data_IF_472385585256
#
_entry.id   IF_472385585256
#
_cell.length_a   1.000
_cell.length_b   1.000
_cell.length_c   1.000
_cell.angle_alpha   90.00
_cell.angle_beta   90.00
_cell.angle_gamma   90.00
#
_symmetry.space_group_name_H-M   'P 1'
#
loop_
_entity.id
_entity.type
_entity.pdbx_description
1 polymer ?
#
# COMPACT_ATOMS: atom_id res chain seq x y z
N UNK A 1 -16.06 8.58 -6.21
CA UNK A 1 -15.81 9.72 -5.40
C UNK A 1 -16.33 9.17 -3.55
N UNK A 2 -17.10 8.50 -3.09
CA UNK A 2 -17.74 8.07 -2.01
C UNK A 2 -16.86 7.71 -1.18
N UNK A 3 -15.69 6.76 -1.58
CA UNK A 3 -14.36 5.89 -0.61
C UNK A 3 -13.87 7.47 -0.81
N UNK A 4 -13.24 8.37 -1.35
CA UNK A 4 -12.88 9.38 -0.79
C UNK A 4 -13.38 10.36 -0.03
N UNK A 5 -14.43 10.62 0.21
CA UNK A 5 -15.58 11.39 0.72
C UNK A 5 -15.53 10.94 2.21
N UNK A 6 -16.07 9.23 2.77
CA UNK A 6 -15.71 8.57 3.54
C UNK A 6 -13.75 8.69 4.26
N UNK A 7 -13.09 8.58 3.64
CA UNK A 7 -11.68 9.26 3.98
C UNK A 7 -11.44 10.46 4.07
N UNK A 8 -11.84 11.42 3.77
CA UNK A 8 -11.62 12.76 3.96
C UNK A 8 -12.47 13.06 5.37
N UNK A 9 -14.36 12.40 5.48
CA UNK A 9 -14.60 12.51 6.87
C UNK A 9 -13.80 11.44 7.96
N UNK A 10 -13.56 10.78 7.61
CA UNK A 10 -12.51 9.89 8.66
C UNK A 10 -11.42 10.22 9.20
N UNK A 11 -10.16 10.73 8.31
CA UNK A 11 -9.61 11.26 8.29
C UNK A 11 -9.33 13.21 9.25
N UNK A 12 -11.06 13.70 9.22
CA UNK A 12 -10.81 15.10 9.10
C UNK A 12 -10.06 15.91 8.14
N UNK A 13 -10.21 15.38 7.02
CA UNK A 13 -9.12 16.18 6.01
C UNK A 13 -9.72 17.30 5.31
N UNK A 14 -9.07 18.50 5.32
CA UNK A 14 -9.42 19.44 4.38
C UNK A 14 -10.03 19.53 2.73
N UNK A 15 -10.45 20.45 1.99
CA UNK A 15 -11.09 19.97 0.69
C UNK A 15 -11.00 21.02 0.20
N UNK A 16 -10.82 21.28 -1.08
CA UNK A 16 -10.88 22.82 -2.19
C UNK A 16 -11.38 22.13 -3.52
N UNK A 17 -11.88 22.90 -3.94
CA UNK A 17 -12.36 22.70 -5.42
C UNK A 17 -11.25 21.65 -6.21
N UNK A 18 -10.03 21.50 -6.20
CA UNK A 18 -9.29 20.74 -6.77
C UNK A 18 -8.31 19.98 -5.80
N UNK A 19 -8.38 20.00 -4.54
CA UNK A 19 -7.57 19.33 -3.73
C UNK A 19 -7.54 19.15 -2.28
N UNK A 20 -7.59 17.67 -2.24
CA UNK A 20 -7.43 17.08 -0.57
C UNK A 20 -6.01 17.87 0.47
N UNK A 21 -6.35 18.44 1.02
CA UNK A 21 -5.31 18.88 2.23
C UNK A 21 -5.15 18.08 3.54
N UNK A 22 -4.32 17.38 3.36
CA UNK A 22 -3.93 16.86 4.45
C UNK A 22 -2.87 17.24 5.41
N UNK A 23 -3.46 17.44 6.26
CA UNK A 23 -2.37 18.26 7.75
C UNK A 23 -1.03 17.51 8.37
N UNK A 24 -0.27 17.50 8.29
CA UNK A 24 1.00 16.85 8.37
C UNK A 24 1.81 16.99 10.15
N UNK A 25 2.33 16.18 10.81
CA UNK A 25 2.87 16.58 11.78
C UNK A 25 3.83 17.88 12.15
N UNK A 26 3.54 18.41 13.06
CA UNK A 26 4.69 19.83 12.71
C UNK A 26 6.04 19.01 12.63
N UNK A 27 7.16 19.66 11.95
CA UNK A 27 7.98 19.47 12.00
C UNK A 27 9.24 20.92 12.40
N UNK A 28 10.17 20.92 12.70
CA UNK A 28 10.99 22.10 13.87
C UNK A 28 9.89 22.63 13.89
N UNK A 29 8.49 22.94 14.46
CA UNK A 29 7.46 24.01 15.27
C UNK A 29 7.17 24.75 13.87
N UNK A 30 7.18 24.00 12.36
CA UNK A 30 6.50 24.44 11.59
C UNK A 30 5.35 23.61 11.15
N UNK A 31 3.69 23.39 10.99
CA UNK A 31 2.59 23.03 10.49
C UNK A 31 3.06 23.13 9.23
N UNK A 32 2.78 21.53 8.81
CA UNK A 32 2.70 21.79 7.82
C UNK A 32 1.54 20.95 6.72
N UNK A 33 1.57 21.06 5.55
CA UNK A 33 0.14 20.77 4.79
C UNK A 33 0.77 20.06 3.18
N UNK A 34 0.03 18.95 3.03
CA UNK A 34 0.10 18.13 1.90
C UNK A 34 -0.88 18.34 0.97
N UNK A 35 -0.77 18.53 -0.51
CA UNK A 35 -2.02 18.81 -0.90
C UNK A 35 -1.93 18.29 -2.20
N UNK A 36 -2.92 17.23 -2.04
CA UNK A 36 -3.02 16.23 -3.25
C UNK A 36 -4.11 16.45 -4.13
N UNK A 37 -3.88 16.42 -5.60
CA UNK A 37 -4.57 16.98 -6.78
C UNK A 37 -6.23 15.53 -6.70
N UNK A 38 -7.56 16.02 -6.67
CA UNK A 38 -8.54 15.11 -7.13
C UNK A 38 -8.50 15.13 -8.23
N UNK A 39 -7.79 13.44 -8.54
CA UNK A 39 -8.19 13.22 -9.90
C UNK A 39 -8.06 11.54 -9.41
N UNK A 40 -9.05 10.84 -10.06
CA UNK A 40 -9.12 9.42 -9.96
C UNK A 40 -8.04 8.41 -9.57
N UNK A 41 -6.80 8.38 -10.12
CA UNK A 41 -5.60 8.09 -10.37
C UNK A 41 -4.49 9.28 -10.49
N UNK A 42 -3.48 9.05 -9.48
CA UNK A 42 -1.89 9.75 -9.79
C UNK A 42 -1.08 8.87 -9.98
N UNK A 43 -0.30 9.50 -10.72
CA UNK A 43 0.93 8.47 -11.41
C UNK A 43 2.28 8.82 -10.43
N UNK A 44 2.85 8.04 -9.73
CA UNK A 44 4.15 7.75 -8.60
C UNK A 44 5.37 6.94 -9.12
N UNK A 45 6.38 8.32 -9.22
CA UNK A 45 7.52 7.55 -9.65
C UNK A 45 8.30 7.75 -8.66
N UNK A 46 8.98 5.82 -8.74
CA UNK A 46 9.88 5.31 -7.29
C UNK A 46 11.11 6.05 -7.57
N UNK A 47 11.79 5.44 -6.71
CA UNK A 47 13.45 5.74 -6.79
C UNK A 47 14.47 4.97 -7.42
N UNK A 48 14.01 3.57 -8.11
CA UNK A 48 14.42 2.89 -9.61
C UNK A 48 13.84 3.78 -10.25
N UNK A 49 13.08 4.49 -10.73
CA UNK A 49 13.16 4.90 -11.45
C UNK A 49 11.82 4.66 -12.62
N UNK A 50 11.06 3.67 -11.98
CA UNK A 50 9.31 3.27 -12.51
C UNK A 50 8.50 3.97 -11.96
N UNK A 51 7.37 4.16 -12.88
CA UNK A 51 5.95 5.11 -12.45
C UNK A 51 4.93 3.88 -12.75
N UNK A 52 3.99 4.15 -11.40
CA UNK A 52 2.66 3.22 -11.71
C UNK A 52 1.76 4.17 -11.13
N UNK A 53 0.37 4.27 -11.12
CA UNK A 53 -0.97 4.95 -11.76
C UNK A 53 -1.17 3.95 -10.13
N UNK A 54 -1.59 4.79 -9.14
CA UNK A 54 -2.36 4.48 -8.08
C UNK A 54 -3.76 5.25 -7.58
N UNK A 55 -5.25 4.69 -7.42
CA UNK A 55 -5.97 5.34 -6.77
C UNK A 55 -5.69 6.47 -5.82
N UNK A 56 -6.71 7.30 -6.03
CA UNK A 56 -6.52 8.64 -4.64
C UNK A 56 -6.62 8.07 -3.72
N UNK A 57 -8.03 6.78 -3.30
CA UNK A 57 -8.10 6.53 -1.66
C UNK A 57 -6.51 6.18 -1.51
N UNK A 58 -6.14 5.18 -1.71
CA UNK A 58 -4.62 4.40 -1.69
C UNK A 58 -3.46 5.75 -1.04
N UNK A 59 -3.24 6.92 -2.21
CA UNK A 59 -2.58 7.74 -1.77
C UNK A 59 -2.95 8.51 -0.70
N UNK A 60 -4.00 8.83 -0.20
CA UNK A 60 -4.65 9.40 1.04
C UNK A 60 -4.12 8.53 2.13
N UNK A 61 -4.55 7.64 1.78
CA UNK A 61 -4.46 6.19 3.54
C UNK A 61 -2.83 6.36 3.51
N UNK A 62 -1.69 6.39 2.44
CA UNK A 62 -0.51 6.17 2.57
C UNK A 62 0.03 7.19 3.24
N UNK A 63 -0.35 8.70 2.68
CA UNK A 63 0.39 10.25 3.22
C UNK A 63 -0.56 10.28 4.77
N UNK A 64 -1.66 9.99 4.93
CA UNK A 64 -2.31 10.00 6.38
C UNK A 64 -1.16 8.52 7.53
N UNK A 65 -1.66 7.42 7.05
CA UNK A 65 -0.78 6.58 8.11
C UNK A 65 0.51 6.29 8.27
N UNK A 66 1.68 7.33 6.96
CA UNK A 66 3.11 7.09 7.09
C UNK A 66 3.43 8.72 6.72
N UNK A 67 2.93 9.83 7.35
CA UNK A 67 3.35 10.94 7.12
C UNK A 67 4.84 11.67 6.97
N UNK A 68 5.86 10.69 7.34
CA UNK A 68 7.39 10.65 7.36
C UNK A 68 8.28 10.10 6.52
N UNK A 69 7.32 9.40 5.62
CA UNK A 69 7.91 8.45 4.23
C UNK A 69 7.34 9.37 3.23
N UNK A 70 8.56 9.10 2.13
CA UNK A 70 8.21 9.18 1.19
C UNK A 70 7.27 8.36 0.70
N UNK A 71 6.23 8.96 -0.50
CA UNK A 71 5.04 8.72 -0.71
C UNK A 71 4.82 7.13 -1.44
N UNK A 72 6.39 7.14 -2.48
CA UNK A 72 6.56 5.71 -3.11
C UNK A 72 7.01 4.65 -1.88
N UNK A 73 7.33 5.35 -0.73
CA UNK A 73 7.81 4.02 0.12
C UNK A 73 6.50 3.52 0.85
N UNK A 74 5.38 4.48 1.55
CA UNK A 74 4.25 4.56 2.30
C UNK A 74 3.12 3.76 1.03
N UNK A 75 3.22 3.93 0.05
CA UNK A 75 2.09 2.87 -0.79
C UNK A 75 2.75 1.42 -0.27
N UNK A 76 3.92 0.88 -0.29
CA UNK A 76 4.21 -0.30 -0.32
C UNK A 76 3.37 -0.95 1.14
N UNK A 77 3.51 -0.23 2.15
CA UNK A 77 3.20 -0.44 3.35
C UNK A 77 1.77 -0.53 3.63
N UNK A 78 1.05 0.13 2.56
CA UNK A 78 -0.84 -0.24 2.36
C UNK A 78 -0.86 -1.21 2.08
N UNK A 79 -0.69 -1.85 0.64
CA UNK A 79 -0.97 -2.78 -0.08
C UNK A 79 0.17 -3.80 0.94
N UNK A 80 0.75 -4.15 1.76
CA UNK A 80 1.68 -4.91 2.31
C UNK A 80 0.41 -5.07 3.87
N UNK A 81 -0.59 -4.14 4.09
CA UNK A 81 -1.27 -4.54 5.46
C UNK A 81 -1.64 -5.37 5.12
N UNK A 82 -1.61 -6.64 5.12
CA UNK A 82 -3.27 -7.65 4.96
C UNK A 82 -4.33 -6.95 5.93
N UNK A 83 -5.46 -6.68 5.68
CA UNK A 83 -6.44 -6.11 6.34
C UNK A 83 -6.28 -7.84 7.37
N UNK A 84 -6.24 -7.41 8.70
CA UNK A 84 -6.36 -8.16 9.75
C UNK A 84 -8.18 -8.05 10.08
N UNK A 85 -8.67 -8.99 9.05
CA UNK A 85 -10.24 -9.75 9.11
C UNK A 85 -10.15 -11.24 8.11
N UNK A 86 -9.26 -12.08 8.79
CA UNK A 86 -9.94 -13.06 9.04
C UNK A 86 -10.39 -14.02 7.96
N UNK A 87 -9.33 -14.83 7.15
CA UNK A 87 -9.61 -16.04 6.21
C UNK A 87 -8.02 -16.47 6.31
N UNK A 88 -7.16 -17.28 7.23
CA UNK A 88 -6.77 -18.24 6.54
C UNK A 88 -7.01 -18.86 5.51
N UNK A 89 -5.68 -18.74 4.60
CA UNK A 89 -5.37 -20.09 3.67
C UNK A 89 -4.85 -19.24 2.65
N UNK A 90 -3.60 -19.76 2.98
CA UNK A 90 -2.17 -20.56 1.48
C UNK A 90 -2.26 -19.53 0.26
N UNK A 91 -0.92 -19.89 -0.01
CA UNK A 91 -0.07 -20.27 -0.20
C UNK A 91 1.70 -19.76 -0.09
N UNK A 92 2.39 -20.12 1.03
CA UNK A 92 3.81 -20.00 0.57
C UNK A 92 4.90 -20.21 -0.83
N UNK A 93 5.07 -19.30 -1.22
CA UNK A 93 6.15 -19.41 -2.44
C UNK A 93 7.05 -19.80 -1.40
N UNK A 94 7.87 -21.25 -1.83
CA UNK A 94 9.28 -21.26 -2.50
C UNK A 94 9.92 -22.20 -2.36
N UNK A 95 10.43 -23.28 -3.52
CA UNK A 95 11.50 -24.03 -4.05
C UNK A 95 12.10 -24.92 -3.59
N UNK A 96 12.41 -25.68 -3.76
CA UNK A 96 13.24 -26.72 -4.35
C UNK A 96 14.12 -27.53 -3.31
N UNK A 97 14.43 -28.74 -2.94
CA UNK A 97 15.45 -29.35 -2.99
C UNK A 97 15.32 -30.81 -3.09
N UNK A 98 15.53 -31.21 -4.73
CA UNK A 98 16.24 -33.11 -4.61
C UNK A 98 16.54 -33.97 -3.39
N UNK A 99 16.07 -35.09 -3.20
CA UNK A 99 17.17 -36.08 -2.53
C UNK A 99 16.42 -37.21 -3.23
N UNK A 100 17.71 -37.92 -3.58
CA UNK A 100 17.33 -38.56 -4.29
C UNK A 100 17.53 -40.63 -3.38
N UNK A 101 16.41 -41.53 -3.87
CA UNK A 101 17.03 -43.31 -3.53
C UNK A 101 15.93 -44.09 -2.90
N UNK A 102 15.45 -44.86 -3.77
CA UNK A 102 15.90 -46.31 -3.73
C UNK A 102 14.28 -46.81 -2.55
N UNK A 103 13.36 -47.44 -3.17
CA UNK A 103 13.69 -48.87 -3.21
C UNK A 103 11.96 -49.56 -4.18
N UNK A 104 12.75 -50.21 -5.42
CA UNK A 104 12.32 -50.81 -6.16
C UNK A 104 12.07 -52.66 -5.33
N UNK A 105 11.10 -53.01 -4.56
CA UNK A 105 10.63 -54.37 -4.62
C UNK A 105 8.96 -54.51 -4.90
N UNK A 106 8.74 -54.57 -5.91
CA UNK A 106 7.75 -55.88 -6.94
C UNK A 106 8.42 -56.98 -7.12
N UNK A 107 7.23 -57.54 -6.12
CA UNK A 107 7.23 -59.16 -6.41
C UNK A 107 6.69 -59.51 -7.82
N UNK A 108 6.94 -60.41 -8.59
CA UNK A 108 6.72 -61.21 -9.52
C UNK A 108 7.06 -62.60 -8.95
N UNK A 109 5.99 -63.14 -8.78
CA UNK A 109 5.18 -64.85 -8.81
C UNK A 109 6.33 -65.83 -9.44
#
# INVERSE_FOLDING_TARGET
MEEIEELVRRYHLEEDTEHIIIPLPEKEGHARRCFILKRNFLMIQFPDGHFSDFPLAEIIEATVKYPELLLSESIHYVHKTPEISSIMEHSENENKVMIKENDEKENID
#
